data_IF_286811498439
#
_entry.id   IF_286811498439
#
_cell.length_a   1.000
_cell.length_b   1.000
_cell.length_c   1.000
_cell.angle_alpha   90.00
_cell.angle_beta   90.00
_cell.angle_gamma   90.00
#
_symmetry.space_group_name_H-M   'P 1'
#
loop_
_entity.id
_entity.type
_entity.pdbx_description
1 polymer ?
#
# COMPACT_ATOMS: atom_id res chain seq x y z
N UNK A 1 -16.85 -8.10 -1.27
CA UNK A 1 -15.96 -8.53 -2.52
C UNK A 1 -14.67 -9.11 -2.06
N UNK A 2 -14.19 -10.37 -2.76
CA UNK A 2 -13.40 -11.54 -2.34
C UNK A 2 -12.08 -10.68 -3.13
N UNK A 3 -11.27 -9.76 -2.26
CA UNK A 3 -9.87 -9.24 -2.73
C UNK A 3 -8.95 -10.20 -2.33
N UNK A 4 -8.22 -10.38 -4.04
CA UNK A 4 -6.81 -11.13 -3.87
C UNK A 4 -5.52 -10.41 -3.81
N UNK A 5 -4.77 -10.26 -2.76
CA UNK A 5 -3.74 -9.65 -2.93
C UNK A 5 -2.76 -9.26 -3.99
N UNK A 6 -2.67 -10.68 -4.58
CA UNK A 6 -1.82 -11.35 -5.68
C UNK A 6 -2.46 -9.96 -6.99
N UNK A 7 -3.99 -10.04 -7.03
CA UNK A 7 -4.29 -9.30 -7.83
C UNK A 7 -4.53 -7.82 -8.12
N UNK A 8 -4.43 -7.42 -6.77
CA UNK A 8 -4.43 -6.12 -6.59
C UNK A 8 -2.82 -5.30 -6.86
N UNK A 9 -1.92 -6.73 -6.22
CA UNK A 9 -0.63 -6.21 -6.84
C UNK A 9 -0.14 -5.99 -8.06
N UNK A 10 -0.90 -6.73 -8.93
CA UNK A 10 -0.71 -7.32 -10.79
C UNK A 10 -1.18 -6.07 -11.28
N UNK A 11 -1.90 -5.32 -10.58
CA UNK A 11 -2.65 -4.36 -11.45
C UNK A 11 -2.44 -2.83 -11.12
N UNK A 12 -1.73 -2.66 -9.68
CA UNK A 12 -0.68 -1.71 -9.35
C UNK A 12 0.33 -1.39 -10.31
N UNK A 13 -0.19 -0.27 -10.87
CA UNK A 13 1.17 -0.12 -11.98
C UNK A 13 2.15 1.31 -11.44
N UNK A 14 2.97 1.40 -10.28
CA UNK A 14 3.16 2.54 -9.52
C UNK A 14 3.91 3.68 -10.64
N UNK A 15 3.06 4.51 -10.79
CA UNK A 15 3.85 6.34 -11.64
C UNK A 15 5.37 6.58 -11.32
N UNK A 16 5.94 6.02 -9.77
CA UNK A 16 7.03 6.60 -9.32
C UNK A 16 7.50 5.54 -9.05
N UNK A 17 8.90 6.03 -8.20
CA UNK A 17 9.46 4.73 -7.20
C UNK A 17 9.13 4.77 -5.89
N UNK A 18 8.50 6.27 -5.35
CA UNK A 18 7.89 6.05 -4.16
C UNK A 18 6.33 6.25 -4.22
N UNK A 19 5.85 5.71 -4.78
CA UNK A 19 4.42 4.98 -5.45
C UNK A 19 4.03 4.20 -4.18
N UNK A 20 3.61 4.00 -3.40
CA UNK A 20 2.77 3.55 -2.31
C UNK A 20 1.14 2.75 -2.37
N UNK A 21 1.25 1.92 -2.90
CA UNK A 21 -0.15 1.02 -3.02
C UNK A 21 -0.63 1.06 -1.35
N UNK A 22 -1.89 1.90 -0.94
CA UNK A 22 -2.74 1.63 0.40
C UNK A 22 -3.49 0.66 0.11
N UNK A 23 -4.46 -0.04 -0.58
CA UNK A 23 -5.35 -0.55 -0.51
C UNK A 23 -6.24 -0.76 -1.82
N UNK A 24 -7.32 -1.03 -1.62
CA UNK A 24 -8.53 -0.89 -2.67
C UNK A 24 -9.86 -0.54 -1.64
N UNK A 25 -10.62 0.14 -2.16
CA UNK A 25 -11.79 1.05 -1.57
C UNK A 25 -13.00 -0.41 -1.93
N UNK A 26 -14.22 -0.31 -1.44
CA UNK A 26 -15.28 -0.55 -1.23
C UNK A 26 -16.06 -0.70 -2.61
N UNK A 27 -15.34 0.01 -3.77
CA UNK A 27 -15.82 -0.16 -5.03
C UNK A 27 -14.50 -0.99 -6.32
N UNK A 28 -14.08 -1.19 -5.22
CA UNK A 28 -12.65 -2.11 -5.75
C UNK A 28 -11.35 -0.92 -6.68
N UNK A 29 -11.09 0.06 -6.79
CA UNK A 29 -10.59 1.40 -6.96
C UNK A 29 -9.19 1.22 -5.79
N UNK A 30 -8.14 1.30 -6.83
CA UNK A 30 -7.15 0.97 -6.22
C UNK A 30 -6.54 2.87 -5.93
N UNK A 31 -5.92 2.82 -4.82
CA UNK A 31 -5.51 3.84 -3.46
C UNK A 31 -3.98 4.02 -3.64
N UNK A 32 -3.57 4.68 -3.82
CA UNK A 32 -1.63 4.65 -3.68
C UNK A 32 -1.28 5.83 -3.54
N UNK A 33 -0.43 6.50 -2.23
CA UNK A 33 0.36 7.79 -2.62
C UNK A 33 1.40 8.01 -2.98
N UNK A 34 1.94 8.91 -3.19
CA UNK A 34 3.48 9.75 -3.58
C UNK A 34 4.15 10.28 -2.63
N UNK A 35 4.93 8.92 -1.64
CA UNK A 35 5.72 9.33 -0.46
C UNK A 35 6.75 10.40 -0.67
N UNK A 36 7.47 10.32 -1.21
CA UNK A 36 8.82 11.49 -1.90
C UNK A 36 7.74 13.05 -1.37
N UNK A 37 6.56 13.27 -1.59
CA UNK A 37 6.36 14.48 -1.71
C UNK A 37 5.61 15.21 -0.19
N UNK A 38 6.20 13.97 0.54
CA UNK A 38 5.93 14.51 2.19
C UNK A 38 6.90 14.12 3.16
N UNK A 39 8.46 13.31 2.95
CA UNK A 39 9.77 12.84 3.41
C UNK A 39 9.58 12.03 4.78
N UNK A 40 7.76 11.74 5.18
CA UNK A 40 8.09 11.04 6.30
C UNK A 40 6.23 10.27 6.36
N UNK A 41 6.14 9.14 6.58
CA UNK A 41 5.01 8.81 6.60
C UNK A 41 4.84 8.03 8.32
N UNK A 42 3.63 8.39 8.93
CA UNK A 42 3.19 8.08 10.17
C UNK A 42 2.05 6.66 9.90
N UNK A 43 2.27 5.72 10.54
CA UNK A 43 1.25 4.79 10.58
C UNK A 43 1.17 4.73 12.12
N UNK A 44 -0.57 4.20 11.89
CA UNK A 44 -0.55 4.14 13.70
C UNK A 44 -2.14 3.37 13.54
N UNK A 45 -2.30 2.72 14.85
CA UNK A 45 -3.37 2.25 15.29
C UNK A 45 -3.17 1.35 16.16
N UNK A 46 -4.59 0.19 16.33
CA UNK A 46 -4.93 -0.70 17.40
C UNK A 46 -3.41 -1.82 17.32
N UNK A 47 -3.53 -3.20 18.46
CA UNK A 47 -2.94 -4.07 17.92
C UNK A 47 -3.96 -5.25 17.20
N UNK A 48 -3.29 -5.71 16.50
CA UNK A 48 -4.51 -6.52 15.45
C UNK A 48 -4.23 -5.94 14.19
N UNK A 49 -4.36 -4.76 13.80
CA UNK A 49 -4.85 -3.72 12.83
C UNK A 49 -3.98 -3.62 11.88
N UNK A 50 -3.05 -4.59 11.35
CA UNK A 50 -2.36 -5.19 10.23
C UNK A 50 -1.29 -4.03 9.79
N UNK A 51 -0.85 -2.84 10.76
CA UNK A 51 0.70 -2.41 10.50
C UNK A 51 1.86 -2.96 10.56
N UNK A 52 1.82 -3.43 10.87
CA UNK A 52 3.40 -4.18 10.21
C UNK A 52 3.11 -5.16 9.28
N UNK A 53 1.78 -5.74 8.92
CA UNK A 53 1.68 -6.09 7.65
C UNK A 53 2.04 -5.39 6.71
N UNK A 54 1.31 -4.12 6.65
CA UNK A 54 1.53 -2.67 5.71
C UNK A 54 3.17 -2.46 5.31
N UNK A 55 3.49 -2.22 6.85
CA UNK A 55 5.17 -1.98 6.65
C UNK A 55 6.18 -3.01 5.40
N UNK A 56 5.60 -4.15 6.27
CA UNK A 56 6.48 -5.09 5.23
C UNK A 56 6.25 -5.24 3.77
N UNK A 57 5.39 -4.84 3.19
CA UNK A 57 4.69 -4.76 2.02
C UNK A 57 5.26 -3.76 1.34
N UNK A 58 6.11 -2.50 2.51
CA UNK A 58 6.44 -1.16 2.04
C UNK A 58 7.90 -1.36 1.80
N UNK A 59 8.51 -2.28 2.38
CA UNK A 59 9.55 -2.19 1.92
C UNK A 59 10.42 -3.87 0.75
N UNK A 60 9.69 -4.77 0.79
CA UNK A 60 9.38 -5.85 -0.27
C UNK A 60 9.65 -4.74 -1.60
N UNK A 61 9.10 -3.82 -1.90
CA UNK A 61 9.40 -2.79 -3.11
C UNK A 61 10.47 -2.64 -3.17
N UNK A 62 11.61 -2.78 -2.41
CA UNK A 62 13.24 -2.42 -2.59
C UNK A 62 14.21 -3.33 -3.26
N UNK A 63 14.01 -4.54 -3.96
CA UNK A 63 15.19 -5.18 -4.32
C UNK A 63 14.83 -5.16 -5.90
#
# INVERSE_FOLDING_TARGET
>A
MNVNFNEVLNKFEPKGVSDLLIGVDSNGELHSHHFLHRNSLLITGTVGSGKSITMNQLVLKRF
#
